data_IF_802027121487
#
_entry.id   IF_802027121487
#
_cell.length_a   1.000
_cell.length_b   1.000
_cell.length_c   1.000
_cell.angle_alpha   90.00
_cell.angle_beta   90.00
_cell.angle_gamma   90.00
#
_symmetry.space_group_name_H-M   'P 1'
#
loop_
_entity.id
_entity.type
_entity.pdbx_description
1 polymer ?
#
# COMPACT_ATOMS: atom_id res chain seq x y z
N UNK A 1 -31.93 0.32 -4.03
CA UNK A 1 -31.84 0.69 -5.37
C UNK A 1 -30.61 1.15 -5.17
N UNK A 2 -29.27 0.45 -5.56
CA UNK A 2 -28.27 1.51 -6.12
C UNK A 2 -28.12 2.57 -7.45
N UNK A 3 -27.51 3.62 -6.86
CA UNK A 3 -27.71 4.77 -8.31
C UNK A 3 -26.68 5.16 -8.06
N UNK A 4 -26.05 6.11 -9.64
CA UNK A 4 -25.17 6.62 -9.18
C UNK A 4 -25.60 8.19 -9.15
N UNK A 5 -25.20 8.95 -8.21
CA UNK A 5 -25.15 10.33 -8.18
C UNK A 5 -23.93 11.34 -8.58
N UNK A 6 -24.22 12.53 -9.49
CA UNK A 6 -22.55 12.93 -10.51
C UNK A 6 -22.91 14.44 -9.41
N UNK A 7 -23.11 14.29 -8.30
CA UNK A 7 -23.03 15.55 -7.35
C UNK A 7 -21.60 16.49 -7.17
N UNK A 8 -20.97 17.09 -7.02
CA UNK A 8 -19.68 18.08 -6.82
C UNK A 8 -19.40 18.03 -5.62
N UNK A 9 -18.93 16.76 -4.76
CA UNK A 9 -18.49 16.82 -3.41
C UNK A 9 -16.83 16.53 -3.06
N UNK A 10 -16.33 16.76 -4.46
CA UNK A 10 -14.64 16.89 -4.37
C UNK A 10 -14.01 17.26 -3.66
N UNK A 11 -14.46 18.54 -3.08
CA UNK A 11 -13.60 19.54 -1.84
C UNK A 11 -13.63 18.67 -0.97
N UNK A 12 -14.56 17.94 -0.27
CA UNK A 12 -14.67 17.49 0.95
C UNK A 12 -14.15 15.70 0.81
N UNK A 13 -14.01 14.97 0.25
CA UNK A 13 -13.52 13.97 -0.04
C UNK A 13 -12.17 13.57 -0.27
N UNK A 14 -11.41 12.55 0.20
CA UNK A 14 -10.07 12.64 -0.40
C UNK A 14 -10.01 11.08 -1.57
N UNK A 15 -9.07 10.44 -2.16
CA UNK A 15 -8.96 9.84 -3.24
C UNK A 15 -9.44 8.67 -2.81
N UNK A 16 -10.27 7.24 -3.44
CA UNK A 16 -10.81 5.96 -2.80
C UNK A 16 -12.24 6.24 -2.48
N UNK A 17 -12.44 5.19 -2.00
CA UNK A 17 -13.73 5.28 -1.64
C UNK A 17 -13.87 5.75 0.00
N UNK A 18 -15.10 6.73 0.08
CA UNK A 18 -15.73 7.24 1.72
C UNK A 18 -17.08 6.88 1.87
N UNK A 19 -17.49 6.13 3.02
CA UNK A 19 -18.63 5.90 3.30
C UNK A 19 -19.50 7.36 3.49
N UNK A 20 -20.53 7.45 3.46
CA UNK A 20 -21.36 8.33 3.90
C UNK A 20 -22.76 7.91 4.05
N UNK A 21 -23.65 8.78 4.59
CA UNK A 21 -24.96 8.45 4.89
C UNK A 21 -25.64 7.97 3.89
N UNK A 22 -25.70 8.18 2.46
CA UNK A 22 -27.07 7.96 0.94
C UNK A 22 -26.05 6.87 0.45
N UNK A 23 -24.79 6.52 0.89
CA UNK A 23 -23.76 5.35 0.23
C UNK A 23 -22.49 5.82 0.31
N UNK A 24 -21.90 5.36 -0.88
CA UNK A 24 -20.10 5.50 -0.73
C UNK A 24 -19.85 6.44 -2.17
N UNK A 25 -19.30 7.48 -2.06
CA UNK A 25 -18.20 8.17 -2.50
C UNK A 25 -17.06 8.01 -3.53
N UNK A 26 -16.97 8.07 -4.35
CA UNK A 26 -15.73 7.26 -4.68
C UNK A 26 -14.73 8.20 -5.47
N UNK A 27 -13.48 8.08 -5.34
CA UNK A 27 -12.80 9.29 -6.06
C UNK A 27 -11.51 8.77 -6.34
N UNK A 28 -11.01 8.77 -8.26
CA UNK A 28 -10.27 7.77 -8.74
C UNK A 28 -9.53 8.41 -9.44
N UNK A 29 -7.92 8.43 -9.28
CA UNK A 29 -6.77 9.33 -10.03
C UNK A 29 -6.51 8.76 -11.49
N UNK A 30 -6.74 8.81 -12.53
CA UNK A 30 -6.67 8.37 -13.41
C UNK A 30 -7.03 9.50 -15.00
N UNK A 31 -5.71 10.22 -15.03
CA UNK A 31 -6.06 11.44 -16.11
C UNK A 31 -6.06 11.44 -17.17
N UNK A 32 -5.66 10.36 -17.78
CA UNK A 32 -5.82 9.91 -19.04
C UNK A 32 -6.67 8.59 -19.93
N UNK A 33 -7.62 8.62 -19.20
CA UNK A 33 -8.55 7.40 -18.69
C UNK A 33 -9.60 8.21 -19.87
N UNK A 34 -10.18 7.48 -20.42
CA UNK A 34 -11.18 7.59 -21.34
C UNK A 34 -12.91 7.50 -20.75
N UNK A 35 -12.70 6.16 -19.66
CA UNK A 35 -14.03 6.14 -18.38
C UNK A 35 -13.27 5.47 -17.24
N UNK A 36 -13.84 5.59 -16.23
CA UNK A 36 -13.63 4.73 -15.05
C UNK A 36 -15.06 4.20 -14.34
N UNK A 37 -15.12 2.70 -14.30
CA UNK A 37 -16.17 2.19 -14.06
C UNK A 37 -15.66 1.34 -12.49
N UNK A 38 -16.51 1.78 -11.37
CA UNK A 38 -16.64 1.17 -10.34
C UNK A 38 -18.06 -0.10 -10.11
N UNK A 39 -16.88 -1.73 -10.22
CA UNK A 39 -17.78 -2.43 -10.10
C UNK A 39 -18.00 -3.16 -8.81
N UNK A 40 -19.31 -2.91 -8.17
CA UNK A 40 -19.41 -3.45 -6.79
C UNK A 40 -20.17 -4.68 -6.69
N UNK A 41 -19.31 -5.13 -5.65
CA UNK A 41 -20.35 -6.67 -5.37
C UNK A 41 -20.49 -6.96 -3.52
N UNK A 42 -21.61 -7.76 -3.36
CA UNK A 42 -21.74 -8.22 -2.23
C UNK A 42 -19.98 -8.77 -1.52
N UNK A 43 -20.32 -9.10 0.32
CA UNK A 43 -18.99 -9.11 0.58
C UNK A 43 -18.29 -11.17 0.31
N UNK A 44 -19.38 -11.74 -0.54
CA UNK A 44 -19.51 -13.18 -1.26
C UNK A 44 -18.72 -12.83 -2.54
N UNK A 45 -18.52 -11.78 -2.62
CA UNK A 45 -18.14 -11.27 -4.68
C UNK A 45 -19.49 -11.84 -5.33
N UNK A 46 -21.07 -11.83 -5.07
CA UNK A 46 -21.84 -11.62 -5.59
C UNK A 46 -22.37 -10.01 -6.53
N UNK A 47 -22.11 -10.13 -7.76
CA UNK A 47 -21.93 -8.45 -8.69
C UNK A 47 -23.58 -7.69 -8.47
N UNK A 48 -23.29 -7.00 -7.65
CA UNK A 48 -24.12 -5.46 -7.39
C UNK A 48 -24.45 -4.62 -8.53
N UNK A 49 -23.62 -4.04 -9.20
CA UNK A 49 -24.11 -3.52 -10.54
C UNK A 49 -22.84 -2.49 -10.73
N UNK A 50 -22.43 -1.83 -11.88
CA UNK A 50 -21.66 -1.74 -12.55
C UNK A 50 -22.33 0.00 -12.97
N UNK A 51 -21.16 0.88 -12.01
CA UNK A 51 -21.57 2.25 -12.16
C UNK A 51 -20.09 3.44 -12.92
N UNK A 52 -20.15 3.76 -14.26
CA UNK A 52 -19.39 4.46 -14.64
C UNK A 52 -19.20 6.20 -14.10
N UNK A 53 -18.08 6.12 -13.75
CA UNK A 53 -18.11 7.85 -13.17
C UNK A 53 -17.98 9.03 -14.33
N UNK A 54 -19.06 9.67 -13.90
CA UNK A 54 -18.92 10.52 -15.04
C UNK A 54 -18.61 11.99 -15.12
N UNK A 55 -17.86 12.53 -13.84
CA UNK A 55 -17.70 13.73 -14.02
C UNK A 55 -15.49 13.26 -13.79
N UNK A 56 -15.21 14.30 -14.79
CA UNK A 56 -13.48 14.38 -14.65
C UNK A 56 -13.03 15.79 -13.71
N UNK A 57 -12.57 15.97 -13.03
CA UNK A 57 -12.08 17.12 -12.48
C UNK A 57 -10.12 17.04 -12.28
N UNK A 58 -9.31 18.03 -13.00
CA UNK A 58 -8.39 17.84 -12.61
C UNK A 58 -7.80 16.36 -12.54
N UNK A 59 -8.19 15.23 -13.48
CA UNK A 59 -7.45 14.03 -13.38
C UNK A 59 -7.83 12.96 -12.44
N UNK A 60 -9.05 13.59 -11.63
CA UNK A 60 -9.91 12.95 -10.63
C UNK A 60 -11.15 12.57 -11.51
N UNK A 61 -11.84 10.78 -10.89
CA UNK A 61 -12.87 10.43 -11.22
C UNK A 61 -13.70 10.30 -10.34
N UNK A 62 -14.92 10.62 -9.59
CA UNK A 62 -15.60 10.84 -8.96
C UNK A 62 -17.75 10.57 -9.01
N UNK A 63 -17.56 10.30 -7.99
CA UNK A 63 -19.11 10.10 -8.05
C UNK A 63 -19.96 9.39 -7.16
N UNK A 64 -21.06 9.94 -6.47
CA UNK A 64 -21.68 8.87 -5.49
C UNK A 64 -22.43 7.68 -5.86
N UNK A 65 -22.32 6.51 -5.25
CA UNK A 65 -23.08 5.38 -5.24
C UNK A 65 -24.40 5.36 -4.17
N UNK A 66 -25.20 5.72 -4.51
CA UNK A 66 -26.46 5.82 -3.07
C UNK A 66 -26.52 4.23 -3.23
N UNK A 67 -26.59 3.84 -1.93
CA UNK A 67 -26.93 2.57 -1.80
C UNK A 67 -26.09 1.49 -1.40
N UNK A 68 -24.69 2.00 -1.58
CA UNK A 68 -23.28 0.90 -1.44
C UNK A 68 -22.98 1.36 0.11
N UNK A 69 -22.91 0.31 0.42
CA UNK A 69 -22.86 -0.01 2.46
C UNK A 69 -21.37 -0.37 2.73
N UNK A 70 -21.46 -0.09 3.95
CA UNK A 70 -19.78 -0.80 4.54
C UNK A 70 -19.96 -2.30 4.54
N UNK A 71 -18.77 -2.85 4.38
CA UNK A 71 -18.64 -4.54 3.82
C UNK A 71 -18.85 -4.88 2.63
N UNK A 72 -19.49 -3.74 1.30
CA UNK A 72 -19.78 -3.91 0.29
C UNK A 72 -18.26 -4.30 -0.80
N UNK A 73 -17.77 -4.70 -1.15
CA UNK A 73 -16.84 -5.26 -2.31
C UNK A 73 -16.71 -4.44 -3.65
N UNK A 74 -15.71 -3.45 -4.15
CA UNK A 74 -15.34 -3.09 -5.32
C UNK A 74 -13.89 -3.50 -6.27
N UNK A 75 -14.06 -3.24 -7.22
CA UNK A 75 -12.94 -3.20 -8.06
C UNK A 75 -13.36 -1.58 -8.94
N UNK A 76 -11.98 -1.48 -9.52
CA UNK A 76 -11.68 -0.60 -10.98
C UNK A 76 -11.93 -1.01 -12.49
N UNK A 77 -12.43 -0.54 -13.07
CA UNK A 77 -11.99 -0.45 -14.61
C UNK A 77 -11.79 0.67 -14.86
N UNK A 78 -10.21 0.81 -15.73
CA UNK A 78 -10.22 1.81 -16.28
C UNK A 78 -9.38 1.45 -17.83
N UNK A 79 -11.42 2.37 -18.48
CA UNK A 79 -10.91 2.03 -20.19
C UNK A 79 -10.24 3.29 -20.82
N UNK A 80 -9.58 2.69 -21.85
CA UNK A 80 -9.00 4.13 -22.66
C UNK A 80 -8.34 3.44 -23.67
N UNK A 81 -6.95 4.13 -24.30
CA UNK A 81 -6.16 3.54 -25.22
C UNK A 81 -4.98 2.27 -24.76
N UNK A 82 -4.96 1.11 -24.75
CA UNK A 82 -3.64 0.35 -24.79
C UNK A 82 -2.68 0.71 -25.14
N UNK A 83 -1.59 1.33 -25.00
CA UNK A 83 -0.54 1.37 -25.55
C UNK A 83 0.57 1.89 -24.08
N UNK A 84 1.00 1.01 -24.10
CA UNK A 84 2.32 0.57 -23.35
C UNK A 84 3.72 1.68 -23.90
N UNK A 85 3.63 1.54 -25.07
CA UNK A 85 4.92 2.33 -25.63
C UNK A 85 4.90 3.66 -25.05
N UNK A 86 3.39 4.02 -24.67
CA UNK A 86 3.24 5.38 -24.61
C UNK A 86 2.85 5.85 -23.10
N UNK A 87 2.88 4.58 -22.04
CA UNK A 87 2.68 4.44 -20.80
C UNK A 87 1.47 4.20 -20.89
N UNK A 88 0.06 3.64 -21.22
CA UNK A 88 -1.14 3.97 -21.37
C UNK A 88 -1.41 1.83 -20.87
N UNK A 89 -1.78 1.43 -19.82
CA UNK A 89 -2.46 0.06 -20.05
C UNK A 89 -3.91 0.21 -19.77
N UNK A 90 -4.43 1.00 -20.57
CA UNK A 90 -5.96 0.88 -20.48
C UNK A 90 -6.85 -0.06 -21.20
N UNK A 91 -7.53 -1.14 -20.16
CA UNK A 91 -8.53 -2.14 -21.37
C UNK A 91 -9.14 -2.67 -20.38
N UNK A 92 -10.12 -2.89 -21.44
CA UNK A 92 -11.74 -3.31 -20.91
C UNK A 92 -11.82 -4.80 -20.28
N UNK A 93 -12.60 -4.82 -19.68
CA UNK A 93 -12.36 -6.27 -18.82
C UNK A 93 -11.24 -6.80 -17.93
N UNK A 94 -10.39 -5.66 -17.26
CA UNK A 94 -9.15 -5.22 -16.60
C UNK A 94 -9.73 -4.85 -15.22
N UNK A 95 -9.80 -5.71 -14.39
CA UNK A 95 -10.10 -5.08 -13.00
C UNK A 95 -9.28 -4.83 -12.53
N UNK A 96 -9.16 -3.70 -11.51
CA UNK A 96 -7.95 -3.05 -10.96
C UNK A 96 -8.19 -2.97 -9.44
N UNK A 97 -7.13 -3.10 -8.54
CA UNK A 97 -7.14 -2.41 -6.84
C UNK A 97 -7.61 -1.26 -6.68
N UNK A 98 -7.84 -0.33 -6.42
CA UNK A 98 -8.11 0.64 -5.87
C UNK A 98 -6.40 1.35 -5.04
N UNK A 99 -5.91 1.60 -5.66
CA UNK A 99 -4.43 2.16 -4.87
C UNK A 99 -4.71 2.25 -2.82
N UNK A 100 -6.09 3.54 -2.63
CA UNK A 100 -6.63 3.88 -1.77
C UNK A 100 -7.48 2.41 -0.81
N UNK A 101 -7.14 1.55 -1.47
CA UNK A 101 -8.08 0.37 -0.49
C UNK A 101 -7.60 -0.20 0.57
N UNK A 102 -8.14 0.84 1.89
CA UNK A 102 -7.96 -0.20 3.46
C UNK A 102 -8.34 -1.15 3.78
N UNK A 103 -9.04 -2.26 2.98
CA UNK A 103 -8.90 -3.66 3.52
C UNK A 103 -8.95 -4.58 1.88
N UNK A 104 -8.78 -5.75 1.94
CA UNK A 104 -8.89 -6.42 0.43
C UNK A 104 -9.99 -7.56 1.03
N UNK A 105 -10.70 -7.86 0.32
CA UNK A 105 -11.99 -9.32 0.37
C UNK A 105 -10.96 -10.71 0.61
N UNK A 106 -9.27 -10.63 0.06
CA UNK A 106 -8.96 -12.03 0.05
C UNK A 106 -7.28 -11.38 0.01
N UNK A 107 -6.31 -12.34 0.28
CA UNK A 107 -5.34 -12.35 0.02
C UNK A 107 -4.69 -12.64 -1.96
N UNK A 108 -3.90 -11.61 -1.93
CA UNK A 108 -3.17 -11.88 -3.87
C UNK A 108 -2.51 -13.68 -3.93
N UNK A 109 -2.93 -14.09 -4.93
CA UNK A 109 -2.62 -15.43 -5.50
C UNK A 109 -2.38 -15.04 -7.04
N UNK A 110 -1.37 -15.11 -6.97
CA UNK A 110 -0.71 -14.91 -8.58
C UNK A 110 -0.86 -16.56 -9.54
N UNK A 111 -1.36 -15.63 -10.59
CA UNK A 111 -1.34 -16.99 -11.82
C UNK A 111 -1.54 -15.79 -13.04
N UNK A 112 -0.28 -16.24 -13.90
CA UNK A 112 -0.21 -15.72 -15.28
C UNK A 112 -1.41 -15.76 -15.73
N UNK A 113 -2.49 -16.69 -16.02
CA UNK A 113 -3.53 -17.21 -17.14
C UNK A 113 -4.23 -16.24 -16.52
N UNK A 114 -4.38 -15.96 -15.26
CA UNK A 114 -5.73 -15.16 -14.48
C UNK A 114 -5.75 -13.55 -14.49
N UNK A 115 -4.45 -13.64 -14.52
CA UNK A 115 -4.36 -11.87 -14.50
C UNK A 115 -4.09 -11.04 -15.92
N UNK A 116 -3.94 -11.71 -16.64
CA UNK A 116 -3.59 -11.52 -18.48
C UNK A 116 -4.52 -10.97 -19.20
N UNK A 117 -5.84 -12.00 -18.73
CA UNK A 117 -7.05 -11.41 -19.51
C UNK A 117 -8.31 -11.55 -18.80
N UNK A 118 -9.04 -12.34 -18.30
CA UNK A 118 -10.34 -11.72 -17.42
C UNK A 118 -10.07 -12.43 -16.18
N UNK A 119 -9.65 -10.96 -15.26
CA UNK A 119 -9.13 -11.15 -13.82
C UNK A 119 -10.35 -11.07 -12.99
N UNK A 120 -11.47 -10.81 -13.52
CA UNK A 120 -12.47 -10.47 -12.09
C UNK A 120 -12.92 -11.42 -11.19
N UNK A 121 -12.49 -12.92 -11.41
CA UNK A 121 -12.63 -13.36 -10.22
C UNK A 121 -11.38 -13.53 -9.35
N UNK A 122 -10.47 -13.23 -10.07
CA UNK A 122 -8.99 -13.35 -8.95
C UNK A 122 -8.80 -12.62 -8.36
N UNK A 123 -8.83 -10.89 -8.93
CA UNK A 123 -8.35 -9.66 -8.70
C UNK A 123 -8.77 -9.78 -6.98
N UNK A 124 -8.10 -9.30 -6.11
CA UNK A 124 -8.71 -9.42 -4.91
C UNK A 124 -9.49 -7.85 -4.75
N UNK A 125 -10.81 -7.64 -4.34
CA UNK A 125 -11.41 -6.31 -4.17
C UNK A 125 -11.09 -5.75 -3.46
N UNK A 126 -11.18 -4.57 -3.35
CA UNK A 126 -11.18 -3.40 -2.00
C UNK A 126 -12.72 -3.40 -1.10
N UNK A 127 -13.00 -3.12 -0.27
CA UNK A 127 -13.45 -3.46 0.86
C UNK A 127 -14.43 -1.67 1.14
N UNK A 128 -15.31 -1.84 1.17
CA UNK A 128 -15.78 -0.13 1.21
C UNK A 128 -15.34 -0.01 3.21
N UNK A 129 -14.61 0.50 3.53
CA UNK A 129 -14.95 0.82 5.18
C UNK A 129 -15.89 1.56 5.85
N UNK A 130 -16.45 1.15 6.74
CA UNK A 130 -17.30 1.83 7.85
C UNK A 130 -16.76 3.15 8.75
N UNK A 131 -17.11 3.24 9.35
CA UNK A 131 -16.48 4.00 10.32
C UNK A 131 -15.74 3.38 11.31
N UNK A 132 -14.23 3.92 11.94
CA UNK A 132 -14.20 2.31 12.92
C UNK A 132 -14.77 2.62 14.35
N UNK A 133 -15.23 0.87 14.35
CA UNK A 133 -15.87 0.88 15.70
C UNK A 133 -14.48 0.10 17.12
N UNK A 134 -13.71 0.22 16.37
CA UNK A 134 -12.27 -0.73 16.86
C UNK A 134 -12.15 0.17 18.37
N UNK A 135 -12.68 -0.13 19.22
CA UNK A 135 -12.49 0.09 20.75
C UNK A 135 -10.78 0.23 21.17
N UNK A 136 -9.84 1.32 21.19
CA UNK A 136 -8.55 1.58 21.75
C UNK A 136 -8.48 1.50 23.58
N UNK A 137 -9.63 1.16 23.79
CA UNK A 137 -9.89 1.33 25.28
C UNK A 137 -8.77 2.46 25.97
N UNK A 138 -8.53 3.71 25.68
CA UNK A 138 -7.68 4.52 25.83
C UNK A 138 -6.12 4.22 25.72
N UNK A 139 -5.71 3.40 25.09
CA UNK A 139 -4.30 2.75 25.01
C UNK A 139 -3.63 3.79 24.34
N UNK A 140 -2.65 4.74 24.77
CA UNK A 140 -1.47 5.59 24.42
C UNK A 140 -0.87 4.88 23.32
N UNK A 141 -0.45 5.77 22.39
CA UNK A 141 0.89 5.06 21.93
C UNK A 141 2.15 5.20 22.94
N UNK A 142 2.94 4.57 22.33
CA UNK A 142 4.20 4.49 23.16
C UNK A 142 4.88 5.42 22.43
N UNK A 143 5.57 5.93 23.37
CA UNK A 143 6.21 7.39 22.62
C UNK A 143 8.27 7.02 23.40
N UNK A 144 9.24 7.18 22.98
CA UNK A 144 10.60 6.91 23.20
C UNK A 144 11.68 8.09 22.91
N UNK A 145 12.20 8.35 23.50
CA UNK A 145 13.54 8.86 22.94
C UNK A 145 14.51 8.25 22.27
N UNK A 146 14.58 8.38 21.08
CA UNK A 146 15.72 7.48 19.69
C UNK A 146 16.73 6.62 20.71
N UNK A 147 17.81 7.57 21.51
CA UNK A 147 18.62 6.86 22.58
C UNK A 147 18.41 5.87 23.44
N UNK A 148 16.64 5.65 23.71
CA UNK A 148 15.66 4.32 24.51
C UNK A 148 15.50 3.23 23.61
N UNK A 149 15.39 3.53 22.31
CA UNK A 149 14.78 2.46 21.48
C UNK A 149 15.90 1.38 21.37
N UNK A 150 15.40 0.25 21.52
CA UNK A 150 16.09 -0.83 21.14
C UNK A 150 14.82 -2.17 20.13
N UNK A 151 15.64 -2.24 18.91
CA UNK A 151 14.47 -2.49 18.24
C UNK A 151 14.71 -3.73 17.96
N UNK A 152 13.44 -4.55 17.44
CA UNK A 152 13.51 -5.89 17.25
C UNK A 152 12.79 -6.17 15.73
N UNK A 153 13.83 -6.40 14.67
CA UNK A 153 12.74 -7.40 13.46
C UNK A 153 12.27 -8.40 13.54
N UNK A 154 10.72 -8.21 13.49
CA UNK A 154 9.59 -9.68 13.57
C UNK A 154 9.43 -9.50 12.15
N UNK A 155 8.90 -11.18 11.76
CA UNK A 155 8.17 -11.17 10.76
C UNK A 155 6.77 -11.39 11.38
N UNK A 156 5.57 -11.39 11.33
CA UNK A 156 4.42 -11.96 11.54
C UNK A 156 4.01 -13.10 11.25
N UNK A 157 4.38 -13.61 10.56
CA UNK A 157 4.34 -15.29 10.64
C UNK A 157 5.27 -16.25 11.27
N UNK A 158 6.50 -15.55 10.78
CA UNK A 158 7.83 -16.19 11.12
C UNK A 158 7.89 -16.23 12.84
N UNK A 159 7.48 -15.02 13.36
CA UNK A 159 7.54 -15.14 15.07
C UNK A 159 6.71 -16.66 15.62
N UNK A 160 5.63 -16.78 15.06
CA UNK A 160 4.66 -18.30 15.88
C UNK A 160 4.41 -19.11 15.05
N UNK A 161 4.91 -19.13 13.84
CA UNK A 161 4.62 -19.98 12.73
C UNK A 161 4.69 -21.71 14.00
N UNK A 162 5.95 -21.69 14.41
CA UNK A 162 6.23 -22.62 14.55
C UNK A 162 6.48 -23.23 16.62
N UNK A 163 5.66 -21.66 17.14
CA UNK A 163 5.78 -21.62 18.38
C UNK A 163 4.76 -23.25 19.05
N UNK A 164 4.79 -23.77 19.60
CA UNK A 164 4.12 -25.32 19.78
C UNK A 164 3.16 -24.41 21.31
N UNK A 165 3.21 -23.18 22.07
CA UNK A 165 3.02 -22.67 23.18
C UNK A 165 1.48 -21.17 22.91
N UNK A 166 1.54 -21.28 21.53
CA UNK A 166 0.48 -20.37 20.99
C UNK A 166 -0.38 -20.91 20.25
N UNK A 167 -1.55 -21.11 20.32
CA UNK A 167 -2.80 -21.76 19.67
C UNK A 167 -2.76 -22.22 18.21
N UNK A 168 -2.56 -22.97 17.65
CA UNK A 168 -2.60 -23.79 16.30
C UNK A 168 -2.97 -22.48 15.05
N UNK A 169 -4.99 -22.14 15.40
CA UNK A 169 -5.04 -20.85 14.77
C UNK A 169 -4.50 -19.75 14.69
N UNK A 170 -3.71 -19.19 15.50
CA UNK A 170 -3.17 -17.94 15.73
C UNK A 170 -1.79 -18.32 15.24
N UNK A 171 -1.15 -19.35 15.03
CA UNK A 171 0.29 -19.27 14.86
C UNK A 171 0.76 -18.81 13.17
N UNK A 172 1.39 -17.84 13.45
CA UNK A 172 1.86 -17.41 12.11
C UNK A 172 0.58 -15.81 11.86
N UNK A 173 0.23 -15.39 12.50
CA UNK A 173 -0.89 -14.73 12.33
C UNK A 173 -0.75 -13.51 13.16
N UNK A 174 -1.59 -12.08 13.05
CA UNK A 174 -1.51 -10.72 13.90
C UNK A 174 -2.04 -11.15 15.48
N UNK A 175 -2.90 -12.32 15.45
CA UNK A 175 -3.16 -13.06 16.76
C UNK A 175 -2.28 -13.27 17.75
N UNK A 176 -1.38 -14.23 16.87
CA UNK A 176 -0.69 -15.43 17.25
C UNK A 176 0.56 -13.98 17.89
N UNK A 177 0.84 -12.65 17.46
CA UNK A 177 1.75 -11.93 17.85
C UNK A 177 1.65 -11.34 19.19
N UNK A 178 -0.21 -11.32 19.74
CA UNK A 178 -0.70 -11.19 20.90
C UNK A 178 -0.14 -11.70 22.05
N UNK A 179 0.46 -12.87 21.39
CA UNK A 179 0.61 -14.03 22.77
C UNK A 179 1.29 -14.11 23.95
N UNK A 180 0.75 -14.12 25.16
CA UNK A 180 1.59 -13.67 26.11
C UNK A 180 3.59 -13.78 26.17
N UNK A 181 3.60 -15.28 25.68
CA UNK A 181 4.85 -15.77 25.62
C UNK A 181 5.57 -15.08 24.53
N UNK A 182 5.04 -14.54 23.72
CA UNK A 182 5.76 -13.37 22.46
C UNK A 182 6.25 -12.41 23.24
N UNK A 183 5.48 -11.26 23.79
CA UNK A 183 5.42 -10.30 24.62
C UNK A 183 6.46 -10.55 25.75
N UNK A 184 6.12 -11.76 26.51
CA UNK A 184 7.11 -11.72 27.54
C UNK A 184 8.53 -12.00 26.92
N UNK A 185 8.83 -12.93 25.96
CA UNK A 185 9.91 -12.87 25.20
C UNK A 185 10.61 -11.83 24.63
N UNK A 186 9.75 -10.98 24.20
CA UNK A 186 10.48 -9.55 23.65
C UNK A 186 10.46 -8.55 25.03
N UNK A 187 9.98 -8.55 25.78
CA UNK A 187 10.49 -7.80 27.08
C UNK A 187 11.83 -8.33 27.96
N UNK A 188 11.62 -9.98 27.91
CA UNK A 188 13.18 -10.35 28.49
C UNK A 188 14.16 -10.27 27.73
N UNK A 189 14.27 -9.87 26.25
CA UNK A 189 15.25 -9.45 25.61
C UNK A 189 15.85 -7.66 25.75
N UNK A 190 14.47 -7.16 26.41
CA UNK A 190 15.25 -5.75 26.60
C UNK A 190 14.33 -4.82 25.99
N UNK A 191 13.62 -5.50 24.50
CA UNK A 191 13.01 -4.77 23.49
C UNK A 191 12.20 -3.89 23.88
N UNK A 192 12.25 -2.54 23.10
CA UNK A 192 11.64 -1.40 23.21
C UNK A 192 10.43 -1.45 21.90
N UNK A 193 10.75 -1.51 20.60
CA UNK A 193 10.11 -1.25 19.57
C UNK A 193 10.27 -2.61 18.97
N UNK A 194 8.93 -3.06 18.09
CA UNK A 194 9.19 -3.66 17.40
C UNK A 194 8.56 -3.49 16.01
N UNK A 195 9.95 -3.73 14.82
CA UNK A 195 9.81 -3.48 13.66
C UNK A 195 9.24 -4.84 12.77
N UNK A 196 8.29 -4.52 12.26
CA UNK A 196 7.19 -5.67 11.66
C UNK A 196 7.90 -5.63 9.82
N UNK A 197 8.44 -6.44 9.63
CA UNK A 197 8.91 -7.04 8.38
C UNK A 197 7.32 -6.42 7.27
N UNK A 198 7.46 -6.38 6.27
CA UNK A 198 6.19 -5.60 5.23
C UNK A 198 4.67 -6.44 5.52
N UNK A 199 3.89 -5.89 6.15
CA UNK A 199 2.39 -6.29 6.92
C UNK A 199 1.60 -5.56 5.64
N UNK A 200 1.84 -4.67 4.76
CA UNK A 200 1.00 -4.38 3.51
C UNK A 200 0.50 -5.89 2.65
N UNK A 201 -0.43 -5.68 1.81
CA UNK A 201 -1.40 -6.85 0.85
C UNK A 201 -0.12 -6.52 -0.21
N UNK A 202 0.38 -8.23 -0.18
CA UNK A 202 1.60 -8.34 -1.10
C UNK A 202 0.88 -9.65 -1.99
N UNK A 203 2.28 -10.00 -2.89
CA UNK A 203 2.14 -10.99 -3.44
C UNK A 203 3.08 -11.96 -3.88
N UNK A 204 3.19 -12.70 -4.52
CA UNK A 204 4.58 -13.87 -5.01
C UNK A 204 4.97 -13.08 -6.21
N UNK A 205 5.84 -13.46 -6.56
CA UNK A 205 6.79 -12.87 -8.22
C UNK A 205 6.37 -14.13 -8.85
N UNK A 206 6.16 -13.71 -10.22
CA UNK A 206 5.83 -14.92 -11.25
C UNK A 206 7.24 -15.81 -11.33
N UNK A 207 8.29 -15.55 -11.38
CA UNK A 207 9.52 -16.64 -11.29
C UNK A 207 9.36 -17.53 -9.83
N UNK A 208 8.97 -17.22 -8.48
CA UNK A 208 8.60 -17.83 -7.53
C UNK A 208 7.60 -19.09 -7.66
N UNK A 209 6.62 -18.42 -8.01
CA UNK A 209 5.12 -19.79 -8.63
C UNK A 209 5.62 -20.94 -9.33
N UNK A 210 6.88 -19.90 -10.81
CA UNK A 210 7.02 -20.82 -11.52
C UNK A 210 8.13 -22.23 -11.00
N UNK A 211 9.03 -21.75 -9.73
CA UNK A 211 9.84 -23.23 -8.89
C UNK A 211 8.66 -23.16 -7.81
N UNK A 212 7.45 -23.22 -7.58
CA UNK A 212 6.75 -23.72 -6.83
C UNK A 212 7.13 -23.07 -4.98
N UNK A 213 7.77 -22.05 -5.48
CA UNK A 213 8.22 -21.23 -4.01
C UNK A 213 7.08 -19.78 -3.63
N UNK A 214 7.27 -19.38 -2.45
CA UNK A 214 6.41 -17.78 -2.52
C UNK A 214 7.30 -16.71 -1.48
N UNK A 215 7.21 -15.49 -1.96
CA UNK A 215 7.50 -14.52 -1.62
C UNK A 215 7.04 -14.98 -0.09
N UNK A 216 8.03 -15.08 1.20
CA UNK A 216 7.69 -15.18 2.22
C UNK A 216 7.95 -13.62 3.07
N UNK A 217 8.63 -13.38 3.22
CA UNK A 217 9.23 -11.70 3.70
C UNK A 217 8.10 -10.49 3.17
N UNK A 218 7.54 -10.46 2.09
CA UNK A 218 6.38 -9.21 1.78
C UNK A 218 6.62 -8.41 1.42
N UNK A 219 8.06 -8.23 0.52
CA UNK A 219 8.62 -6.92 -0.44
C UNK A 219 8.46 -6.96 -1.54
N UNK A 220 7.24 -7.15 -1.65
CA UNK A 220 6.41 -7.41 -3.33
C UNK A 220 4.72 -7.02 -3.22
N UNK A 221 5.01 -5.56 -2.88
CA UNK A 221 3.69 -4.75 -2.36
C UNK A 221 2.52 -5.06 -3.68
N UNK A 222 1.03 -4.79 -3.35
CA UNK A 222 0.65 -4.37 -4.47
C UNK A 222 -0.49 -2.86 -3.91
N UNK A 223 -0.46 -2.90 -2.28
CA UNK A 223 -1.26 -2.19 -2.14
C UNK A 223 -0.76 -1.37 -0.52
N UNK A 224 -0.36 -0.24 -0.87
CA UNK A 224 0.56 0.21 0.81
C UNK A 224 -0.60 0.40 2.00
N UNK A 225 -1.63 0.49 1.82
CA UNK A 225 -2.64 0.97 2.46
C UNK A 225 -3.29 -0.24 3.70
N UNK A 226 -3.49 -1.53 2.53
CA UNK A 226 -4.48 -2.49 3.59
C UNK A 226 -3.61 -3.49 3.83
N UNK A 227 -3.69 -4.12 5.49
CA UNK A 227 -3.22 -5.47 5.66
C UNK A 227 -3.36 -6.24 5.48
N UNK A 228 -1.65 -7.60 4.81
CA UNK A 228 -2.37 -8.42 4.22
C UNK A 228 -3.19 -9.15 5.24
N UNK A 229 -4.34 -9.71 4.62
CA UNK A 229 -4.99 -10.42 4.83
C UNK A 229 -4.55 -12.35 4.56
N UNK A 230 -3.36 -12.62 3.98
CA UNK A 230 -2.86 -13.85 4.25
C UNK A 230 -2.30 -13.87 6.02
N UNK A 231 -2.15 -13.06 6.84
CA UNK A 231 -1.63 -12.49 8.34
C UNK A 231 -2.70 -12.64 8.84
N UNK A 232 -3.86 -12.63 8.63
CA UNK A 232 -4.83 -12.58 9.34
C UNK A 232 -5.27 -14.13 10.16
N UNK A 233 -6.44 -14.69 11.10
CA UNK A 233 -7.03 -15.59 11.55
C UNK A 233 -8.38 -15.85 10.70
N UNK A 234 -8.65 -14.79 10.35
CA UNK A 234 -9.80 -14.25 9.65
C UNK A 234 -9.70 -13.17 8.95
N UNK A 235 -9.44 -13.60 7.61
CA UNK A 235 -8.87 -12.77 6.30
C UNK A 235 -9.83 -11.48 5.99
N UNK A 236 -11.60 -11.79 6.44
CA UNK A 236 -12.23 -10.59 6.59
C UNK A 236 -12.32 -9.93 7.40
N UNK A 237 -11.56 -9.67 8.50
CA UNK A 237 -11.38 -8.76 9.84
C UNK A 237 -9.43 -8.79 10.12
N UNK A 238 -8.60 -8.79 9.20
CA UNK A 238 -7.77 -8.84 8.63
C UNK A 238 -7.09 -7.07 9.95
N UNK A 239 -8.37 -5.97 9.58
CA UNK A 239 -7.82 -4.63 9.79
C UNK A 239 -8.00 -4.66 11.46
N UNK A 240 -9.13 -5.12 12.26
CA UNK A 240 -9.08 -5.25 13.40
C UNK A 240 -8.08 -6.11 14.18
N UNK A 241 -8.07 -7.29 13.86
CA UNK A 241 -6.66 -8.07 13.91
C UNK A 241 -5.30 -7.32 13.80
N UNK A 242 -4.96 -6.85 13.14
CA UNK A 242 -3.53 -6.22 13.19
C UNK A 242 -4.05 -4.81 14.25
N UNK A 243 -5.13 -3.74 14.54
CA UNK A 243 -5.21 -3.23 15.65
C UNK A 243 -4.97 -3.71 16.64
N UNK A 244 -5.98 -4.83 16.67
CA UNK A 244 -5.69 -5.56 17.94
C UNK A 244 -4.23 -6.05 17.99
N UNK A 245 -3.17 -6.68 17.39
CA UNK A 245 -1.67 -6.90 17.66
C UNK A 245 -1.13 -5.00 18.21
N UNK A 246 -1.53 -4.21 17.47
CA UNK A 246 -0.73 -2.89 17.78
C UNK A 246 -1.45 -2.31 19.08
N UNK A 247 -2.35 -2.15 19.61
CA UNK A 247 -2.91 -2.22 20.96
C UNK A 247 -2.18 -3.46 22.08
N UNK A 248 -2.48 -4.60 21.69
CA UNK A 248 -1.24 -5.32 22.57
C UNK A 248 0.20 -4.98 22.70
N UNK A 249 0.59 -4.76 22.05
CA UNK A 249 1.98 -3.88 21.67
C UNK A 249 2.09 -2.76 22.89
N UNK A 250 1.15 -1.88 22.35
CA UNK A 250 0.88 -0.90 23.40
C UNK A 250 0.52 -0.77 25.18
N UNK A 251 -0.24 -1.91 24.97
CA UNK A 251 -0.47 -2.23 26.44
C UNK A 251 0.57 -2.87 27.18
N UNK A 252 1.82 -3.20 26.20
CA UNK A 252 2.92 -3.79 27.34
C UNK A 252 4.25 -2.68 27.04
N UNK A 253 4.06 -1.68 26.54
CA UNK A 253 4.87 -0.63 26.21
C UNK A 253 5.95 -1.32 25.66
N UNK A 254 5.48 -1.63 24.36
CA UNK A 254 5.83 -2.08 23.52
C UNK A 254 6.09 -1.41 22.09
N UNK A 255 6.49 0.05 21.25
CA UNK A 255 6.24 0.43 20.42
C UNK A 255 6.08 -0.09 19.15
N UNK A 256 5.59 0.02 17.79
CA UNK A 256 5.66 -0.74 16.66
C UNK A 256 5.83 0.15 15.46
N UNK A 257 6.48 -0.46 14.74
CA UNK A 257 7.06 0.18 13.36
C UNK A 257 6.42 -0.36 12.38
N UNK A 258 7.02 -0.37 11.02
CA UNK A 258 6.32 -0.68 10.29
C UNK A 258 7.29 -0.76 8.87
N UNK A 259 8.07 -2.04 8.42
CA UNK A 259 8.63 -2.09 7.13
C UNK A 259 8.24 -1.56 5.40
N UNK A 260 8.09 -0.38 5.32
CA UNK A 260 7.12 -0.05 4.19
C UNK A 260 8.03 0.12 3.11
N UNK A 261 7.33 -0.71 1.68
CA UNK A 261 8.06 -0.62 0.18
C UNK A 261 7.22 0.26 -0.12
N UNK A 262 7.73 1.77 -0.41
CA UNK A 262 7.26 2.35 -1.34
C UNK A 262 8.14 2.68 -2.81
N UNK A 263 9.24 1.87 -2.64
CA UNK A 263 10.06 2.14 -3.85
C UNK A 263 9.60 1.48 -5.24
N UNK A 264 9.13 0.09 -4.48
CA UNK A 264 8.92 -0.33 -5.66
C UNK A 264 6.94 -0.72 -6.08
N UNK A 265 6.49 -1.92 -6.67
CA UNK A 265 5.32 -2.40 -6.79
C UNK A 265 5.68 -4.27 -7.86
N UNK A 266 4.34 -4.71 -6.94
CA UNK A 266 4.04 -5.82 -7.68
C UNK A 266 4.08 -5.82 -8.88
N UNK A 267 4.02 -5.03 -9.53
CA UNK A 267 3.58 -4.70 -11.26
C UNK A 267 5.14 -4.89 -12.13
N UNK A 268 5.88 -5.42 -11.25
CA UNK A 268 6.88 -5.62 -11.85
C UNK A 268 7.48 -4.59 -13.04
N UNK A 269 8.32 -5.32 -14.30
CA UNK A 269 8.27 -4.36 -15.64
C UNK A 269 7.16 -4.19 -16.23
N UNK A 270 7.82 -3.45 -17.50
CA UNK A 270 6.78 -3.03 -18.53
C UNK A 270 5.37 -4.09 -19.02
N UNK A 271 6.18 -5.49 -19.01
CA UNK A 271 5.53 -6.74 -19.34
C UNK A 271 4.89 -7.33 -18.20
N UNK A 272 5.60 -6.55 -17.19
CA UNK A 272 4.56 -7.43 -15.64
C UNK A 272 3.00 -7.14 -15.50
N UNK A 273 2.38 -7.89 -14.57
CA UNK A 273 1.03 -7.57 -14.16
C UNK A 273 0.10 -6.52 -13.74
N UNK A 274 -0.56 -6.05 -14.59
CA UNK A 274 -1.54 -4.83 -14.59
C UNK A 274 -2.77 -5.03 -13.36
N UNK A 275 -2.24 -4.32 -11.81
CA UNK A 275 -2.88 -5.28 -10.73
C UNK A 275 -4.17 -3.83 -10.25
N UNK A 276 -3.27 -2.43 -10.41
CA UNK A 276 -3.32 -1.34 -9.59
C UNK A 276 -3.16 0.15 -10.29
N UNK A 277 -1.84 0.36 -9.77
CA UNK A 277 -0.96 1.49 -10.58
C UNK A 277 -1.17 1.87 -12.21
N UNK A 278 -0.55 0.63 -12.52
CA UNK A 278 0.13 0.91 -14.04
C UNK A 278 -1.08 0.82 -14.81
N UNK A 279 -2.17 0.46 -14.39
CA UNK A 279 -3.82 0.71 -14.75
C UNK A 279 -4.33 1.64 -15.09
N UNK A 280 -3.78 2.31 -13.79
CA UNK A 280 -4.52 4.13 -13.91
C UNK A 280 -3.56 4.86 -14.53
N UNK A 281 -2.56 5.10 -13.91
CA UNK A 281 -1.65 6.08 -14.05
C UNK A 281 -0.10 5.40 -14.37
N UNK A 282 0.34 4.76 -15.32
CA UNK A 282 1.98 4.17 -14.93
C UNK A 282 2.67 5.32 -15.43
N UNK A 283 2.41 6.31 -16.24
CA UNK A 283 3.04 7.42 -16.49
C UNK A 283 3.74 9.07 -15.32
N UNK A 284 2.77 8.29 -14.40
CA UNK A 284 3.35 9.45 -12.46
C UNK A 284 3.14 8.74 -11.50
N UNK A 285 2.87 7.23 -11.74
CA UNK A 285 3.43 6.58 -10.76
C UNK A 285 4.63 5.33 -10.89
N UNK A 286 5.26 5.77 -11.98
CA UNK A 286 6.87 4.66 -12.44
C UNK A 286 7.74 6.03 -12.63
N UNK A 287 8.85 5.43 -12.68
CA UNK A 287 10.11 6.63 -13.61
C UNK A 287 10.87 5.41 -14.29
N UNK A 288 10.87 6.20 -15.54
CA UNK A 288 11.08 5.77 -16.70
C UNK A 288 12.68 5.64 -17.15
N UNK A 289 12.97 5.43 -18.01
CA UNK A 289 14.24 5.78 -18.81
C UNK A 289 14.39 6.86 -19.70
N UNK A 290 15.06 7.78 -19.64
CA UNK A 290 15.20 8.71 -20.57
C UNK A 290 16.02 7.89 -22.09
N UNK A 291 15.35 8.99 -23.51
CA UNK A 291 16.08 8.40 -24.73
C UNK A 291 17.07 9.37 -24.89
N UNK A 292 17.48 9.27 -26.11
CA UNK A 292 18.83 10.12 -26.50
C UNK A 292 18.39 11.07 -26.75
N UNK A 293 17.46 12.00 -26.81
CA UNK A 293 16.87 13.38 -27.20
C UNK A 293 16.31 13.80 -26.02
N UNK A 294 16.27 13.37 -24.52
CA UNK A 294 15.70 13.58 -23.02
C UNK A 294 14.76 13.34 -23.08
N UNK A 295 13.99 12.96 -23.59
CA UNK A 295 12.55 12.61 -23.91
C UNK A 295 12.38 11.23 -23.08
N UNK A 296 11.16 10.92 -22.11
CA UNK A 296 10.68 9.67 -21.68
C UNK A 296 10.72 8.49 -22.40
N UNK A 297 11.33 7.40 -22.29
CA UNK A 297 11.37 6.83 -22.98
C UNK A 297 10.37 5.56 -21.96
N UNK A 298 9.04 5.41 -22.70
CA UNK A 298 7.79 4.54 -22.03
C UNK A 298 7.98 3.61 -22.05
N UNK A 299 8.87 2.90 -23.11
CA UNK A 299 8.81 1.30 -23.21
C UNK A 299 10.24 0.93 -22.54
N UNK A 300 10.53 1.73 -21.11
CA UNK A 300 11.34 1.05 -20.31
C UNK A 300 11.08 1.82 -18.44
N UNK A 301 10.54 1.19 -17.54
CA UNK A 301 11.00 1.38 -16.28
C UNK A 301 12.41 1.60 -15.82
N UNK A 302 12.66 3.15 -15.08
CA UNK A 302 14.14 2.65 -14.30
C UNK A 302 13.95 1.82 -13.62
N UNK A 303 14.99 0.63 -13.06
CA UNK A 303 15.04 -0.47 -11.96
C UNK A 303 15.80 0.10 -11.07
N UNK A 304 16.17 1.33 -10.20
CA UNK A 304 16.74 0.78 -9.15
C UNK A 304 16.48 0.20 -8.19
N UNK A 305 15.55 -0.43 -8.10
CA UNK A 305 15.02 -1.49 -6.74
C UNK A 305 15.80 -2.96 -7.25
N UNK A 306 15.80 -3.32 -8.43
CA UNK A 306 16.28 -4.70 -8.83
C UNK A 306 15.04 -5.55 -9.08
N UNK A 307 13.67 -5.13 -8.96
CA UNK A 307 12.04 -5.53 -8.33
C UNK A 307 11.52 -5.75 -10.44
N UNK A 308 11.77 -4.65 -10.97
CA UNK A 308 11.81 -4.43 -12.65
C UNK A 308 11.14 -2.83 -12.50
N UNK A 309 10.68 -2.42 -11.57
CA UNK A 309 10.16 -0.74 -11.57
C UNK A 309 10.78 -0.38 -10.19
N UNK A 310 10.90 1.16 -10.60
CA UNK A 310 11.22 2.19 -9.57
C UNK A 310 9.86 2.81 -9.13
N UNK A 311 8.88 2.91 -8.25
CA UNK A 311 7.60 4.01 -7.60
C UNK A 311 8.39 4.93 -7.74
N UNK A 312 7.67 6.35 -8.63
CA UNK A 312 8.03 7.78 -9.09
C UNK A 312 7.83 8.06 -7.49
N UNK A 313 8.23 8.41 -6.60
CA UNK A 313 8.08 9.30 -5.05
C UNK A 313 8.23 10.79 -5.50
N UNK A 314 8.90 11.13 -6.93
CA UNK A 314 9.11 12.79 -7.11
C UNK A 314 7.42 13.17 -7.53
N UNK A 315 6.33 12.43 -8.24
CA UNK A 315 5.46 12.54 -9.01
C UNK A 315 4.60 12.79 -7.70
N UNK A 316 3.88 14.03 -7.93
CA UNK A 316 2.68 14.95 -7.19
C UNK A 316 2.20 14.02 -6.37
N UNK A 317 1.32 13.00 -7.46
CA UNK A 317 0.54 11.67 -7.39
C UNK A 317 0.79 10.90 -6.29
N UNK A 318 2.02 9.96 -6.68
CA UNK A 318 2.66 9.15 -6.05
C UNK A 318 2.91 9.90 -4.33
N UNK A 319 3.53 11.21 -4.03
CA UNK A 319 4.10 11.19 -2.72
C UNK A 319 2.74 11.76 -2.00
N UNK A 320 1.77 11.92 -2.66
CA UNK A 320 0.45 12.33 -2.08
C UNK A 320 -0.18 10.91 -1.61
N UNK A 321 0.17 9.73 -2.10
CA UNK A 321 -0.38 8.56 -1.40
C UNK A 321 0.38 7.95 -0.85
N UNK A 322 2.14 8.07 -0.64
CA UNK A 322 2.69 7.85 0.24
C UNK A 322 2.37 8.23 1.75
N UNK A 323 2.25 9.72 1.60
CA UNK A 323 1.73 10.86 3.02
C UNK A 323 0.41 10.36 3.73
N UNK A 324 -0.66 10.22 2.37
CA UNK A 324 -1.82 9.52 2.58
C UNK A 324 -1.82 8.33 3.21
N UNK A 325 -0.80 7.68 3.08
CA UNK A 325 -0.64 5.89 3.53
C UNK A 325 -0.19 5.99 4.62
N UNK A 326 1.07 6.86 5.20
CA UNK A 326 1.69 7.06 5.85
C UNK A 326 0.63 7.72 7.67
N UNK A 327 -0.16 8.82 7.12
CA UNK A 327 -1.38 9.09 7.86
C UNK A 327 -2.03 8.15 8.08
N UNK A 328 -2.45 7.33 7.30
CA UNK A 328 -3.23 5.98 7.84
C UNK A 328 -3.01 5.20 8.56
N UNK A 329 -1.67 5.15 8.52
CA UNK A 329 -1.29 3.68 9.25
C UNK A 329 -0.35 4.23 10.69
N UNK A 330 -0.15 5.87 11.09
CA UNK A 330 0.00 6.53 12.16
C UNK A 330 -1.22 7.06 13.06
N UNK A 331 -2.45 7.14 12.28
CA UNK A 331 -3.76 7.72 12.82
C UNK A 331 -4.89 6.91 13.00
N UNK A 332 -4.75 6.02 11.92
CA UNK A 332 -6.29 5.10 12.58
C UNK A 332 -5.75 3.81 12.49
N UNK A 333 -4.30 3.09 12.71
CA UNK A 333 -3.92 1.98 12.33
C UNK A 333 -2.93 1.94 14.25
N UNK A 334 -2.52 3.52 14.52
CA UNK A 334 -2.29 3.85 15.36
C UNK A 334 -0.49 3.34 15.37
N UNK A 335 0.00 3.01 14.68
CA UNK A 335 1.55 2.69 15.02
C UNK A 335 2.39 3.72 14.88
N UNK A 336 3.99 3.41 15.20
CA UNK A 336 4.73 4.34 16.19
C UNK A 336 6.14 5.24 15.04
N UNK A 337 5.32 4.42 13.87
CA UNK A 337 6.49 4.88 12.73
C UNK A 337 6.87 4.16 11.83
N UNK A 338 7.96 4.23 10.86
CA UNK A 338 8.23 3.93 9.69
C UNK A 338 10.01 2.76 9.69
N UNK A 339 10.05 2.02 8.92
CA UNK A 339 11.61 1.80 8.18
C UNK A 339 10.65 1.83 6.81
N UNK A 340 11.70 2.65 6.16
CA UNK A 340 11.68 2.72 4.47
C UNK A 340 12.72 1.94 3.73
N UNK A 341 12.32 0.59 3.22
CA UNK A 341 12.96 0.00 2.23
C UNK A 341 14.16 0.49 1.22
N UNK A 342 14.99 0.28 0.68
CA UNK A 342 15.42 1.17 -0.01
C UNK A 342 15.06 2.34 -0.36
N UNK A 343 15.44 3.20 0.61
CA UNK A 343 14.83 5.00 1.23
C UNK A 343 15.45 5.54 0.17
N UNK A 344 16.61 5.23 -0.36
CA UNK A 344 17.12 6.22 -1.45
C UNK A 344 16.46 6.15 -2.72
N UNK A 345 15.71 5.07 -3.17
CA UNK A 345 14.98 5.03 -4.45
C UNK A 345 13.85 6.38 -4.45
N UNK A 346 13.37 6.11 -3.04
CA UNK A 346 12.39 7.21 -2.39
C UNK A 346 12.41 8.55 -2.76
N UNK A 347 13.78 8.72 -2.32
CA UNK A 347 14.64 10.45 -2.50
C UNK A 347 15.14 10.59 -3.88
N UNK A 348 15.01 9.73 -5.27
CA UNK A 348 15.32 9.65 -5.99
C UNK A 348 14.44 10.89 -7.20
N UNK A 349 14.99 12.31 -7.58
CA UNK A 349 14.81 13.31 -8.40
C UNK A 349 14.81 13.28 -9.65
N UNK A 350 13.72 13.44 -10.69
CA UNK A 350 13.93 13.53 -12.09
C UNK A 350 14.96 15.14 -12.87
N UNK A 351 14.76 15.77 -11.84
CA UNK A 351 14.82 17.43 -11.82
C UNK A 351 16.75 17.67 -11.37
N UNK A 352 17.21 17.08 -11.10
CA UNK A 352 18.58 16.92 -10.34
C UNK A 352 19.54 16.58 -11.57
N UNK A 353 21.11 17.23 -11.55
CA UNK A 353 21.79 17.41 -12.63
C UNK A 353 21.89 16.43 -13.16
N UNK A 354 21.97 15.32 -12.13
CA UNK A 354 22.29 13.79 -12.73
C UNK A 354 20.87 13.19 -12.87
N UNK A 355 20.27 12.37 -13.68
CA UNK A 355 18.49 12.23 -14.09
C UNK A 355 18.63 11.59 -13.29
N UNK A 356 17.17 11.15 -12.14
CA UNK A 356 17.50 9.98 -11.46
C UNK A 356 17.91 10.17 -9.70
N UNK A 357 19.01 11.06 -9.71
CA UNK A 357 19.76 10.92 -8.48
C UNK A 357 19.11 11.02 -6.83
N UNK A 358 19.51 10.63 -6.11
CA UNK A 358 19.36 10.74 -4.87
C UNK A 358 19.10 12.53 -4.56
N UNK A 359 18.59 13.27 -3.76
CA UNK A 359 18.36 14.20 -2.93
C UNK A 359 18.01 14.25 -1.71
N UNK A 360 18.91 14.69 -1.23
CA UNK A 360 18.07 14.52 0.54
C UNK A 360 17.55 15.72 0.62
N UNK A 361 17.29 16.78 0.09
CA UNK A 361 16.31 17.71 -0.04
C UNK A 361 14.77 17.32 -0.89
N UNK A 362 14.70 16.25 -1.28
CA UNK A 362 13.37 15.75 -2.73
C UNK A 362 12.11 16.20 -1.51
N UNK A 363 11.32 16.34 -2.36
CA UNK A 363 9.67 16.44 -2.24
C UNK A 363 9.07 15.33 -1.00
N UNK A 364 9.55 14.22 -1.52
CA UNK A 364 9.02 13.62 0.12
C UNK A 364 9.49 13.58 1.28
N UNK A 365 10.74 14.08 1.65
CA UNK A 365 11.65 14.29 2.77
C UNK A 365 10.76 15.72 3.28
N UNK A 366 10.38 16.68 2.20
CA UNK A 366 10.09 17.94 2.47
C UNK A 366 8.33 18.03 3.23
N UNK A 367 7.62 17.24 2.47
CA UNK A 367 6.32 16.72 3.12
C UNK A 367 6.18 15.71 4.20
N UNK A 368 6.99 15.35 4.39
CA UNK A 368 7.48 14.34 5.91
C UNK A 368 7.74 15.63 6.77
N UNK A 369 8.78 16.26 6.67
CA UNK A 369 8.83 17.18 7.76
C UNK A 369 7.84 17.90 8.23
N UNK A 370 7.16 18.88 7.21
CA UNK A 370 5.91 19.85 7.04
C UNK A 370 4.84 19.02 7.63
N UNK A 371 4.62 18.17 7.72
CA UNK A 371 3.71 17.32 7.97
C UNK A 371 3.64 16.92 9.71
N UNK A 372 2.76 17.17 10.79
CA UNK A 372 2.79 17.18 12.31
C UNK A 372 2.85 15.46 12.36
N UNK A 373 1.87 14.50 11.92
CA UNK A 373 2.11 13.32 12.24
C UNK A 373 3.29 12.24 11.77
N UNK A 374 3.78 12.71 10.82
CA UNK A 374 5.13 12.13 10.21
C UNK A 374 6.26 12.88 10.92
N UNK A 375 6.56 13.80 11.18
CA UNK A 375 7.58 14.57 11.85
C UNK A 375 7.57 14.09 13.35
N UNK A 376 6.56 12.93 14.00
CA UNK A 376 6.18 12.59 15.24
C UNK A 376 6.98 11.49 15.28
N UNK A 377 6.86 10.85 14.31
CA UNK A 377 7.17 9.35 13.99
C UNK A 377 8.24 8.90 13.61
N UNK A 378 8.65 7.85 14.61
CA UNK A 378 10.24 7.39 14.51
C UNK A 378 10.30 6.56 12.90
N UNK A 379 11.58 7.41 12.53
CA UNK A 379 11.50 7.20 10.95
C UNK A 379 13.23 6.68 10.71
N UNK A 380 12.92 5.34 10.38
CA UNK A 380 14.48 4.55 10.18
C UNK A 380 14.37 4.34 8.46
N UNK A 381 15.40 4.91 7.95
CA UNK A 381 15.92 4.96 6.46
C UNK A 381 16.73 3.79 6.55
N UNK A 382 16.42 2.55 5.47
CA UNK A 382 17.67 1.65 4.38
C UNK A 382 18.08 2.39 3.59
N UNK A 383 19.86 2.62 4.05
CA UNK A 383 20.43 3.97 3.17
C UNK A 383 21.24 3.25 2.01
N UNK A 384 20.29 3.01 0.96
CA UNK A 384 20.90 2.55 -0.13
C UNK A 384 20.02 1.77 -1.11
N UNK A 385 20.43 1.69 -2.43
CA UNK A 385 19.71 0.46 -3.41
C UNK A 385 20.56 0.08 -4.26
N UNK A 386 20.40 -0.27 -5.05
CA UNK A 386 21.33 -0.63 -6.12
C UNK A 386 21.46 -0.16 -7.23
N UNK A 387 21.07 1.35 -7.88
CA UNK A 387 21.29 1.97 -8.67
C UNK A 387 22.65 2.98 -8.86
N UNK A 388 22.61 3.64 -9.48
CA UNK A 388 23.78 4.68 -9.49
C UNK A 388 23.96 5.21 -8.04
N UNK A 389 25.03 5.57 -7.81
CA UNK A 389 25.12 6.46 -6.59
C UNK A 389 23.79 6.20 -5.39
N UNK A 390 23.91 5.01 -4.98
CA UNK A 390 22.70 3.98 -4.38
C UNK A 390 22.87 3.98 -3.03
N UNK A 391 24.36 4.42 -2.48
CA UNK A 391 25.12 3.75 -0.71
C UNK A 391 25.11 5.65 -0.60
N UNK A 392 23.81 5.74 0.28
CA UNK A 392 23.73 7.40 0.90
C UNK A 392 23.58 7.11 2.77
N UNK A 393 24.64 6.41 3.32
CA UNK A 393 24.52 6.53 4.84
C UNK A 393 25.52 7.81 5.24
N UNK A 394 24.37 8.26 6.16
CA UNK A 394 25.20 9.96 6.47
C UNK A 394 24.50 10.97 5.50
N UNK A 395 24.04 10.56 4.59
CA UNK A 395 23.16 11.73 3.98
C UNK A 395 21.95 11.81 3.72
N UNK A 396 21.35 10.95 4.37
CA UNK A 396 19.57 11.08 5.12
C UNK A 396 19.62 12.87 5.80
N UNK A 397 18.04 13.18 5.61
CA UNK A 397 18.07 14.81 6.57
C UNK A 397 18.49 13.69 8.44
N UNK A 398 18.24 14.75 9.14
CA UNK A 398 18.70 14.36 10.03
C UNK A 398 17.29 15.31 10.95
N UNK A 399 16.64 14.25 11.79
CA UNK A 399 14.59 14.98 11.42
C UNK A 399 15.21 14.16 13.35
#
# INVERSE_FOLDING_TARGET
MLELITEDRQRQVGLGATLCPDGCYFSVWAPDAQEIVIHLYTKKDEKLGEFALQKKKGGVWYGLIKGAKAGDCYAIEAKGTEDPSRGFYFREGRFLVDPYARQLNKAFVYDEDRYLNDNEKWIPKAVIQGESDFNWENVPKVFRDRADVILYEAHVRGMTKLKEDVPPEHRGTYLGMCHPSVIAHLKHLGITTVQLMPVAASMSEPFLIKRKLCNYWGYNPVCFMAPNPAYAVNPDDAVNEFKTMVKTFHQNGLAVILDVVFNHTAEAGIDGPVLSYKGLDARNYYAYERNQDSSLNYGQFINATGCGNSFNADSIISTRLIMDTLKYWLNEMQVDGFRFDLAVTICRESHTNTYYAFDSNCGFFKACFANQDTNQALMVAEPWDPGLGGYQLGNFPRG
#
